data_IF_576811672153
#
_entry.id   IF_576811672153
#
_cell.length_a   1.000
_cell.length_b   1.000
_cell.length_c   1.000
_cell.angle_alpha   90.00
_cell.angle_beta   90.00
_cell.angle_gamma   90.00
#
_symmetry.space_group_name_H-M   'P 1'
#
loop_
_entity.id
_entity.type
_entity.pdbx_description
1 polymer ?
#
# COMPACT_ATOMS: atom_id res chain seq x y z
N UNK A 1 -3.62 3.03 -7.85
CA UNK A 1 -3.64 1.77 -8.68
C UNK A 1 -3.35 2.53 -10.36
N UNK A 2 -2.94 1.46 -11.07
CA UNK A 2 -3.31 2.04 -12.86
C UNK A 2 -4.74 2.59 -13.35
N UNK A 3 -4.45 3.60 -13.47
CA UNK A 3 -6.04 4.16 -14.19
C UNK A 3 -6.39 3.38 -15.39
N UNK A 4 -5.82 2.12 -16.04
CA UNK A 4 -6.55 1.41 -17.02
C UNK A 4 -6.97 0.11 -16.48
N UNK A 5 -6.96 0.12 -15.25
CA UNK A 5 -7.72 -0.74 -14.45
C UNK A 5 -9.20 -0.58 -13.79
N UNK A 6 -9.15 0.40 -13.07
CA UNK A 6 -10.49 1.58 -12.67
C UNK A 6 -11.12 1.33 -14.39
N UNK A 7 -11.00 2.10 -15.52
CA UNK A 7 -11.34 2.11 -16.40
C UNK A 7 -11.90 0.73 -16.93
N UNK A 8 -11.31 -0.49 -17.05
CA UNK A 8 -11.91 -1.08 -17.59
C UNK A 8 -12.94 -2.31 -16.19
N UNK A 9 -12.65 -2.14 -15.09
CA UNK A 9 -14.07 -2.31 -14.62
C UNK A 9 -15.50 -1.07 -14.48
N UNK A 10 -15.02 -0.04 -14.79
CA UNK A 10 -16.06 0.97 -15.10
C UNK A 10 -16.64 0.21 -16.46
N UNK A 11 -16.28 -0.03 -17.63
CA UNK A 11 -16.62 -0.12 -18.79
C UNK A 11 -17.42 -1.25 -18.79
N UNK A 12 -16.76 -2.58 -18.19
CA UNK A 12 -17.91 -4.21 -17.91
C UNK A 12 -19.21 -3.75 -16.79
N UNK A 13 -18.95 -2.42 -16.58
CA UNK A 13 -20.32 -2.43 -14.98
C UNK A 13 -21.32 -1.58 -15.86
N UNK A 14 -20.63 -0.84 -16.98
CA UNK A 14 -21.44 -0.12 -17.93
C UNK A 14 -22.12 -0.89 -18.97
N UNK A 15 -21.36 -1.73 -19.45
CA UNK A 15 -21.64 -2.98 -20.53
C UNK A 15 -22.78 -3.89 -19.82
N UNK A 16 -22.89 -4.50 -18.33
CA UNK A 16 -23.49 -5.34 -17.86
C UNK A 16 -25.01 -4.28 -17.67
N UNK A 17 -24.68 -3.14 -17.19
CA UNK A 17 -26.28 -2.75 -17.17
C UNK A 17 -26.83 -2.26 -18.85
N UNK A 18 -25.68 -1.78 -19.69
CA UNK A 18 -26.76 -2.07 -20.88
C UNK A 18 -27.18 -3.24 -21.81
N UNK A 19 -26.90 -4.27 -21.07
CA UNK A 19 -27.13 -5.66 -21.61
C UNK A 19 -28.12 -6.20 -20.84
N UNK A 20 -28.60 -5.62 -19.71
CA UNK A 20 -29.62 -5.97 -18.46
C UNK A 20 -30.75 -5.56 -19.30
N UNK A 21 -30.72 -3.95 -19.57
CA UNK A 21 -31.62 -2.94 -20.11
C UNK A 21 -32.35 -3.84 -21.07
N UNK A 22 -31.44 -4.89 -22.33
CA UNK A 22 -32.03 -4.89 -23.59
C UNK A 22 -31.50 -6.53 -23.47
N UNK A 23 -31.80 -7.01 -22.90
CA UNK A 23 -31.98 -8.44 -22.57
C UNK A 23 -32.54 -9.63 -23.47
N UNK A 24 -33.87 -9.08 -23.50
CA UNK A 24 -35.00 -9.57 -24.42
C UNK A 24 -34.11 -9.93 -25.91
N UNK A 25 -33.75 -8.91 -26.33
CA UNK A 25 -33.06 -8.49 -27.54
C UNK A 25 -31.43 -9.62 -27.82
N UNK A 26 -30.87 -9.28 -26.54
CA UNK A 26 -29.95 -9.77 -26.81
C UNK A 26 -29.69 -11.28 -26.31
N UNK A 27 -30.27 -11.88 -25.72
CA UNK A 27 -30.51 -13.59 -25.44
C UNK A 27 -30.77 -13.65 -26.72
N UNK A 28 -31.80 -13.43 -27.85
CA UNK A 28 -32.18 -14.15 -28.67
C UNK A 28 -30.44 -14.29 -29.76
N UNK A 29 -29.34 -13.82 -29.53
CA UNK A 29 -27.94 -13.33 -29.60
C UNK A 29 -26.92 -14.45 -29.01
N UNK A 30 -27.82 -14.81 -28.09
CA UNK A 30 -26.76 -16.06 -27.66
C UNK A 30 -25.88 -15.61 -25.82
N UNK A 31 -26.06 -14.68 -25.77
CA UNK A 31 -26.13 -13.91 -24.61
C UNK A 31 -26.73 -14.43 -23.22
N UNK A 32 -25.49 -15.31 -22.50
CA UNK A 32 -26.39 -15.71 -21.65
C UNK A 32 -26.29 -15.16 -20.31
N UNK A 33 -27.41 -15.34 -19.23
CA UNK A 33 -27.41 -14.84 -17.91
C UNK A 33 -26.33 -15.02 -17.45
N UNK A 34 -26.06 -16.16 -16.95
CA UNK A 34 -24.91 -16.34 -16.16
C UNK A 34 -23.70 -15.68 -16.38
N UNK A 35 -23.23 -15.43 -18.06
CA UNK A 35 -22.14 -14.92 -18.03
C UNK A 35 -22.18 -13.94 -17.65
N UNK A 36 -23.39 -12.87 -17.39
CA UNK A 36 -24.07 -11.14 -17.35
C UNK A 36 -23.37 -10.93 -15.51
N UNK A 37 -23.56 -11.97 -14.66
CA UNK A 37 -23.94 -11.96 -13.67
C UNK A 37 -22.40 -12.73 -12.87
N UNK A 38 -21.66 -13.66 -13.74
CA UNK A 38 -20.24 -13.67 -13.23
C UNK A 38 -19.25 -12.28 -13.80
N UNK A 39 -19.52 -11.89 -14.84
CA UNK A 39 -18.98 -9.99 -15.26
C UNK A 39 -19.30 -9.64 -14.16
N UNK A 40 -20.70 -9.32 -13.65
CA UNK A 40 -20.69 -8.39 -12.39
C UNK A 40 -20.39 -8.94 -10.86
N UNK A 41 -20.17 -9.74 -10.88
CA UNK A 41 -19.67 -10.21 -9.87
C UNK A 41 -18.13 -10.31 -9.74
N UNK A 42 -17.52 -10.33 -10.99
CA UNK A 42 -15.90 -10.44 -10.51
C UNK A 42 -15.78 -8.99 -10.92
N UNK A 43 -16.78 -7.85 -11.27
CA UNK A 43 -16.16 -6.39 -11.42
C UNK A 43 -16.88 -6.12 -10.13
N UNK A 44 -17.31 -6.30 -9.34
CA UNK A 44 -17.78 -5.95 -7.94
C UNK A 44 -16.36 -6.07 -6.52
N UNK A 45 -16.03 -7.50 -7.10
CA UNK A 45 -15.18 -7.97 -6.31
C UNK A 45 -13.30 -7.39 -6.64
N UNK A 46 -13.97 -7.07 -7.34
CA UNK A 46 -12.05 -6.61 -7.99
C UNK A 46 -12.19 -5.01 -7.54
N UNK A 47 -13.28 -3.73 -8.00
CA UNK A 47 -12.97 -2.82 -6.79
C UNK A 47 -13.13 -3.29 -5.12
N UNK A 48 -13.76 -3.93 -4.74
CA UNK A 48 -13.63 -4.76 -3.20
C UNK A 48 -11.88 -4.28 -3.05
N UNK A 49 -11.03 -5.67 -3.84
CA UNK A 49 -9.69 -6.33 -3.63
C UNK A 49 -8.96 -4.30 -3.92
N UNK A 50 -9.16 -3.69 -4.62
CA UNK A 50 -8.55 -2.67 -5.16
C UNK A 50 -8.73 -1.71 -3.90
N UNK A 51 -9.80 -1.72 -3.22
CA UNK A 51 -10.01 -0.68 -1.99
C UNK A 51 -9.39 -1.25 -1.23
N UNK A 52 -9.55 -2.27 -0.79
CA UNK A 52 -8.50 -2.59 0.29
C UNK A 52 -7.00 -2.89 -0.13
N UNK A 53 -6.41 -2.97 -1.12
CA UNK A 53 -4.87 -2.20 -1.25
C UNK A 53 -4.78 -0.92 -1.32
N UNK A 54 -5.53 -0.35 -1.46
CA UNK A 54 -5.41 1.28 -1.25
C UNK A 54 -5.44 1.45 0.02
N UNK A 55 -6.32 0.96 1.15
CA UNK A 55 -6.66 1.49 2.92
C UNK A 55 -5.06 0.45 3.34
N UNK A 56 -4.78 -0.51 2.48
CA UNK A 56 -3.34 -1.14 3.02
C UNK A 56 -1.87 -0.02 2.67
N UNK A 57 -1.76 0.18 1.51
CA UNK A 57 -1.11 1.28 1.52
C UNK A 57 -0.81 2.48 2.17
N UNK A 58 -2.08 3.09 2.13
CA UNK A 58 -2.03 4.58 3.39
C UNK A 58 -1.76 3.51 4.54
N UNK A 59 -1.96 3.07 5.38
CA UNK A 59 -2.04 1.75 6.69
C UNK A 59 -0.52 2.09 6.60
N UNK A 60 0.79 1.31 5.26
CA UNK A 60 2.01 0.76 5.63
C UNK A 60 3.14 2.59 5.24
N UNK A 61 2.45 3.65 4.62
CA UNK A 61 2.79 4.44 4.20
C UNK A 61 2.84 5.51 5.73
N UNK A 62 1.91 5.56 6.52
CA UNK A 62 1.91 6.30 7.75
C UNK A 62 2.65 5.23 9.10
N UNK A 63 2.99 3.78 9.21
CA UNK A 63 4.06 3.24 9.80
C UNK A 63 5.41 3.71 9.22
N UNK A 64 5.43 3.26 7.76
CA UNK A 64 6.65 4.09 7.56
C UNK A 64 7.35 5.10 7.73
N UNK A 65 6.43 6.47 7.90
CA UNK A 65 6.43 7.08 8.61
C UNK A 65 6.96 7.42 9.79
N UNK A 66 5.90 6.76 10.52
CA UNK A 66 6.27 6.91 12.20
C UNK A 66 7.46 5.76 12.37
N UNK A 67 7.97 4.97 11.97
CA UNK A 67 9.26 4.13 11.83
C UNK A 67 10.38 5.10 11.77
N UNK A 68 10.32 5.61 10.82
CA UNK A 68 11.37 6.25 10.26
C UNK A 68 11.86 7.69 10.99
N UNK A 69 10.46 8.36 11.43
CA UNK A 69 10.89 9.40 12.51
C UNK A 69 11.34 9.07 14.29
N UNK A 70 11.44 7.66 14.59
CA UNK A 70 11.64 7.32 15.35
C UNK A 70 13.15 6.60 15.43
N UNK A 71 13.46 6.36 14.30
CA UNK A 71 15.06 5.77 13.90
C UNK A 71 15.39 7.05 13.86
N UNK A 72 14.99 8.32 13.26
CA UNK A 72 16.08 9.64 13.37
C UNK A 72 15.97 9.87 14.72
N UNK A 73 15.11 9.74 16.02
CA UNK A 73 15.29 10.36 17.42
C UNK A 73 16.24 9.41 17.57
N UNK A 74 16.50 8.16 17.35
CA UNK A 74 17.70 6.86 17.43
C UNK A 74 18.74 7.76 17.73
N UNK A 75 18.86 8.31 16.01
CA UNK A 75 19.93 8.77 15.72
C UNK A 75 20.57 9.55 16.34
N UNK A 76 19.93 10.77 16.48
CA UNK A 76 19.94 11.98 16.97
C UNK A 76 20.06 11.71 18.64
N UNK A 77 19.64 10.89 19.38
CA UNK A 77 19.93 10.75 20.77
C UNK A 77 21.20 9.83 21.26
N UNK A 78 21.71 8.73 19.69
CA UNK A 78 23.11 8.55 19.93
C UNK A 78 24.08 9.23 19.60
N UNK A 79 24.26 10.06 18.85
CA UNK A 79 24.73 11.09 18.04
C UNK A 79 25.51 12.08 19.05
N UNK A 80 24.32 12.78 19.96
CA UNK A 80 24.48 13.74 21.37
C UNK A 80 25.15 12.72 22.34
N UNK A 81 24.99 11.55 22.36
CA UNK A 81 25.21 11.11 23.48
C UNK A 81 26.69 10.41 23.44
N UNK A 82 27.00 10.02 22.12
CA UNK A 82 28.41 9.86 21.62
C UNK A 82 29.14 10.83 21.69
N UNK A 83 28.41 12.25 21.50
CA UNK A 83 29.44 13.94 21.56
C UNK A 83 29.92 14.00 22.89
N UNK A 84 28.49 13.66 24.04
CA UNK A 84 29.11 14.02 25.63
C UNK A 84 30.14 13.28 25.70
N UNK A 85 30.51 11.49 25.49
CA UNK A 85 31.52 11.04 26.06
C UNK A 85 32.80 11.30 25.25
N UNK A 86 33.20 11.64 24.43
CA UNK A 86 33.83 11.92 23.34
C UNK A 86 34.34 13.37 23.73
N UNK A 87 33.83 14.28 24.06
CA UNK A 87 34.14 15.57 25.01
C UNK A 87 34.51 15.13 25.95
N UNK A 88 34.14 14.22 27.02
CA UNK A 88 34.22 14.59 28.23
C UNK A 88 35.58 13.06 28.75
N UNK A 89 35.88 12.06 28.10
CA UNK A 89 36.59 11.02 28.44
C UNK A 89 37.47 11.36 26.98
N UNK A 90 39.07 10.58 26.87
CA UNK A 90 39.98 10.44 26.25
C UNK A 90 39.76 8.97 25.44
N UNK A 91 40.20 8.94 24.15
CA UNK A 91 39.72 7.80 23.20
C UNK A 91 40.03 6.52 23.39
N UNK A 92 40.91 6.14 24.74
CA UNK A 92 41.30 5.32 25.26
C UNK A 92 40.11 4.07 26.72
N UNK A 93 39.59 5.18 26.46
CA UNK A 93 38.56 4.68 27.35
C UNK A 93 36.80 4.89 27.12
N UNK A 94 37.02 5.31 25.59
CA UNK A 94 35.38 4.90 24.89
C UNK A 94 34.85 3.62 24.72
N UNK A 95 36.21 2.39 24.61
CA UNK A 95 35.32 0.82 24.17
C UNK A 95 34.27 0.58 25.73
N UNK A 96 34.64 1.78 26.87
CA UNK A 96 34.21 1.20 27.98
C UNK A 96 32.71 1.55 28.10
N UNK A 97 32.75 2.87 27.51
CA UNK A 97 30.94 3.62 27.18
C UNK A 97 30.65 3.01 26.01
N UNK A 98 30.88 1.81 25.42
CA UNK A 98 30.42 0.74 24.12
C UNK A 98 30.26 2.02 22.80
N UNK A 99 31.36 2.77 22.97
CA UNK A 99 31.66 3.91 21.20
C UNK A 99 32.38 2.72 21.06
N UNK A 100 32.82 1.36 20.44
CA UNK A 100 33.92 1.15 19.49
C UNK A 100 33.43 1.49 18.12
N UNK A 101 34.60 2.14 17.63
CA UNK A 101 35.47 2.53 16.32
C UNK A 101 35.38 1.11 15.34
N UNK A 102 34.02 1.37 15.22
CA UNK A 102 33.35 0.04 13.93
C UNK A 102 33.95 0.37 12.44
N UNK A 103 35.67 0.33 12.20
CA UNK A 103 35.99 0.65 10.79
C UNK A 103 35.82 -0.36 10.17
#
# INVERSE_FOLDING_TARGET
MSKTFDLSVEKAQVLVAGIKKNYAELERLGIQWESLKQLEENSARATAMIAEVEKMRETVSQKLQAANAKLDEVKNGYSDLRQIIKLNYPQEQWAKFGLMDKR
#
